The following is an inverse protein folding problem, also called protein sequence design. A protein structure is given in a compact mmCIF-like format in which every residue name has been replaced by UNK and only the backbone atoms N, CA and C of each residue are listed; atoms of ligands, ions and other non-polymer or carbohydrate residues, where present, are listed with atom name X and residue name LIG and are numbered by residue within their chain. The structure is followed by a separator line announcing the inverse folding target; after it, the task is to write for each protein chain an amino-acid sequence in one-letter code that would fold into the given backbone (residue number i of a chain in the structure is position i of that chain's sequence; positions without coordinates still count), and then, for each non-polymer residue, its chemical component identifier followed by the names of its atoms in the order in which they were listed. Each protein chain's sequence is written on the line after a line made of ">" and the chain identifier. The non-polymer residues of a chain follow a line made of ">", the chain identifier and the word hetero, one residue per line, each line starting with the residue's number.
data_IF_297216740398
#
_entry.id   IF_297216740398
#
_cell.length_a   1.000
_cell.length_b   1.000
_cell.length_c   1.000
_cell.angle_alpha   90.00
_cell.angle_beta   90.00
_cell.angle_gamma   90.00
#
_symmetry.space_group_name_H-M   'P 1'
#
loop_
_entity.id
_entity.type
_entity.pdbx_description
1 polymer ?
#
# COMPACT_ATOMS: atom_id res chain seq x y z
N UNK A 1 -6.16 20.87 32.67
CA UNK A 1 -6.77 21.85 32.28
C UNK A 1 -5.76 21.67 30.94
N UNK A 2 -5.96 21.42 29.75
CA UNK A 2 -5.63 20.70 28.53
C UNK A 2 -6.35 20.00 27.77
N UNK A 3 -7.55 20.13 26.78
CA UNK A 3 -8.11 19.35 25.67
C UNK A 3 -7.10 19.82 24.50
N UNK A 4 -5.91 18.98 24.46
CA UNK A 4 -5.55 18.61 23.01
C UNK A 4 -5.58 17.85 22.46
N UNK A 5 -5.70 16.32 22.93
CA UNK A 5 -5.85 15.28 21.88
C UNK A 5 -7.04 14.75 21.23
N UNK A 6 -7.91 15.61 21.27
CA UNK A 6 -9.02 15.37 20.30
C UNK A 6 -8.48 15.88 19.18
N UNK A 7 -7.56 17.57 18.77
CA UNK A 7 -7.39 17.79 17.86
C UNK A 7 -6.23 17.16 16.59
N UNK A 8 -5.75 15.99 16.98
CA UNK A 8 -4.83 15.58 15.88
C UNK A 8 -5.47 14.01 15.44
N UNK A 9 -6.38 14.21 15.52
CA UNK A 9 -7.36 12.58 15.27
C UNK A 9 -7.99 12.79 14.07
N UNK A 10 -7.55 12.08 12.75
CA UNK A 10 -8.49 11.97 11.68
C UNK A 10 -9.25 10.48 11.69
N UNK A 11 -10.36 10.25 11.21
CA UNK A 11 -10.60 9.38 11.00
C UNK A 11 -10.91 8.67 8.99
N UNK A 12 -9.85 8.00 8.29
CA UNK A 12 -9.59 7.83 7.17
C UNK A 12 -10.92 6.90 6.93
N UNK A 13 -11.70 6.74 5.88
CA UNK A 13 -13.12 6.16 5.42
C UNK A 13 -12.18 5.46 4.12
N UNK A 14 -11.50 4.11 4.38
CA UNK A 14 -11.40 3.81 3.00
C UNK A 14 -11.95 2.96 2.39
N UNK A 15 -12.43 3.13 1.11
CA UNK A 15 -13.11 2.65 0.65
C UNK A 15 -12.73 2.11 -0.77
N UNK A 16 -13.13 0.50 -1.23
CA UNK A 16 -12.79 -0.03 -2.45
C UNK A 16 -14.08 0.57 -3.38
N UNK A 17 -12.48 0.68 -4.56
CA UNK A 17 -13.04 1.58 -5.68
C UNK A 17 -14.24 0.88 -6.50
N UNK A 18 -15.08 1.39 -7.00
CA UNK A 18 -16.48 1.12 -7.43
C UNK A 18 -17.34 1.13 -6.34
N UNK A 19 -17.55 0.64 -4.95
CA UNK A 19 -18.55 0.82 -4.20
C UNK A 19 -19.16 1.86 -3.88
N UNK A 20 -20.75 1.85 -4.76
CA UNK A 20 -21.19 3.05 -4.51
C UNK A 20 -22.13 3.25 -2.76
N UNK A 21 -21.97 4.28 -2.80
CA UNK A 21 -22.98 5.05 -1.29
C UNK A 21 -23.98 4.20 -1.06
N UNK A 22 -24.67 3.69 -2.04
CA UNK A 22 -26.27 3.14 -1.65
C UNK A 22 -26.31 1.74 -1.76
N UNK A 23 -25.77 1.16 -0.61
CA UNK A 23 -25.71 -0.47 -0.63
C UNK A 23 -25.74 -1.02 0.75
N UNK A 24 -27.42 -1.30 1.53
CA UNK A 24 -27.41 -2.33 2.42
C UNK A 24 -26.90 -3.71 2.13
N UNK A 25 -25.92 -4.10 3.07
CA UNK A 25 -25.13 -5.58 3.22
C UNK A 25 -23.19 -5.11 2.83
N UNK A 26 -23.51 -3.75 3.16
CA UNK A 26 -21.59 -3.23 3.05
C UNK A 26 -20.78 -3.85 4.63
N UNK A 27 -19.81 -4.79 3.66
CA UNK A 27 -18.99 -5.39 5.64
C UNK A 27 -18.23 -3.82 5.87
N UNK A 28 -18.43 -3.48 6.50
CA UNK A 28 -17.51 -1.82 7.73
C UNK A 28 -16.83 -2.55 8.58
N UNK A 29 -15.49 -1.89 8.85
CA UNK A 29 -14.88 -1.93 10.04
C UNK A 29 -14.37 -0.56 10.46
N UNK A 30 -14.74 -0.37 11.95
CA UNK A 30 -14.02 1.02 12.11
C UNK A 30 -12.76 0.10 13.98
N UNK A 31 -11.82 0.72 13.36
CA UNK A 31 -10.54 0.80 14.13
C UNK A 31 -9.56 1.82 14.65
N UNK A 32 -9.08 1.84 15.53
CA UNK A 32 -8.31 3.13 16.53
C UNK A 32 -6.79 2.41 16.21
N UNK A 33 -5.91 3.02 14.92
CA UNK A 33 -5.15 2.65 14.60
C UNK A 33 -4.13 3.66 15.00
N UNK A 34 -4.11 4.56 15.88
CA UNK A 34 -3.07 5.08 16.88
C UNK A 34 -2.46 4.56 17.89
N UNK A 35 -2.97 3.74 18.18
CA UNK A 35 -2.32 2.72 19.68
C UNK A 35 -1.79 1.16 19.06
N UNK A 36 -1.92 0.62 17.62
CA UNK A 36 -2.16 -0.58 17.18
C UNK A 36 -0.48 -0.84 16.95
N UNK A 37 0.05 -1.70 17.64
CA UNK A 37 1.45 -2.62 17.23
C UNK A 37 1.20 -2.94 16.07
N UNK A 38 2.41 -3.63 15.50
CA UNK A 38 3.25 -4.24 14.28
C UNK A 38 2.25 -5.43 14.20
N UNK A 39 2.00 -6.61 14.94
CA UNK A 39 0.90 -7.47 14.77
C UNK A 39 -0.44 -7.28 14.70
N UNK A 40 -1.10 -6.33 15.54
CA UNK A 40 -2.37 -5.47 15.25
C UNK A 40 -2.70 -5.32 14.00
N UNK A 41 -1.60 -3.90 13.25
CA UNK A 41 -1.38 -3.65 11.78
C UNK A 41 -1.73 -4.72 10.72
N UNK A 42 -0.37 -5.93 10.94
CA UNK A 42 -0.81 -7.53 10.22
C UNK A 42 -2.33 -8.17 9.94
N UNK A 43 -3.00 -8.17 11.40
CA UNK A 43 -3.85 -8.46 11.42
C UNK A 43 -5.27 -7.68 10.64
N UNK A 44 -5.21 -6.44 11.00
CA UNK A 44 -5.84 -5.50 10.06
C UNK A 44 -5.60 -5.62 8.66
N UNK A 45 -4.79 -5.85 8.22
CA UNK A 45 -4.25 -5.82 6.47
C UNK A 45 -4.90 -7.54 6.08
N UNK A 46 -5.10 -8.47 7.03
CA UNK A 46 -5.31 -9.94 6.42
C UNK A 46 -7.01 -9.58 6.44
N UNK A 47 -7.44 -9.19 7.40
CA UNK A 47 -8.82 -8.86 8.16
C UNK A 47 -9.58 -8.05 6.92
N UNK A 48 -8.88 -6.82 6.42
CA UNK A 48 -9.08 -5.66 5.00
C UNK A 48 -9.65 -6.28 4.51
N UNK A 49 -9.44 -7.58 3.65
CA UNK A 49 -9.68 -8.03 2.44
C UNK A 49 -11.32 -8.26 2.29
N UNK A 50 -11.72 -8.68 3.26
CA UNK A 50 -13.37 -9.32 3.63
C UNK A 50 -14.41 -7.81 3.96
N UNK A 51 -13.46 -6.73 3.91
CA UNK A 51 -14.35 -5.70 3.94
C UNK A 51 -14.97 -4.78 2.57
N UNK A 52 -15.41 -3.85 2.36
CA UNK A 52 -15.69 -3.32 1.36
C UNK A 52 -15.40 -1.42 1.92
N UNK A 53 -15.26 -1.00 3.25
CA UNK A 53 -14.91 -0.24 3.82
C UNK A 53 -14.46 -0.51 5.29
N UNK A 54 -13.71 0.41 5.51
CA UNK A 54 -12.57 0.13 6.79
C UNK A 54 -12.25 2.09 7.28
N UNK A 55 -12.62 2.04 8.12
CA UNK A 55 -12.72 3.21 8.88
C UNK A 55 -11.61 3.50 9.73
N UNK A 56 -10.37 3.91 9.70
CA UNK A 56 -9.13 3.93 10.42
C UNK A 56 -9.13 5.28 11.53
N UNK A 57 -9.18 4.81 12.25
CA UNK A 57 -8.73 6.74 13.03
C UNK A 57 -6.97 6.74 13.34
N UNK A 58 -6.61 7.63 12.58
CA UNK A 58 -5.27 8.01 12.50
C UNK A 58 -4.76 9.20 13.14
N UNK A 59 -3.42 9.11 13.56
CA UNK A 59 -2.67 10.74 13.99
C UNK A 59 -2.76 11.79 12.69
N UNK A 60 -3.26 12.71 12.18
CA UNK A 60 -3.08 13.95 11.28
C UNK A 60 -1.70 14.57 11.06
N UNK A 61 -1.26 14.29 12.03
CA UNK A 61 0.67 15.08 11.96
C UNK A 61 1.15 13.61 11.38
N UNK A 62 1.32 12.43 11.39
CA UNK A 62 1.98 10.78 11.16
C UNK A 62 1.71 11.22 9.34
N UNK A 63 0.21 11.55 8.89
CA UNK A 63 0.02 11.42 7.66
C UNK A 63 0.47 12.27 6.92
N UNK A 64 0.48 13.35 7.39
CA UNK A 64 1.41 14.84 7.06
C UNK A 64 2.85 14.27 6.45
N UNK A 65 3.56 13.89 7.72
CA UNK A 65 5.24 13.71 7.57
C UNK A 65 5.11 12.73 6.42
N UNK A 66 4.67 11.85 6.26
CA UNK A 66 5.20 10.67 5.62
C UNK A 66 4.51 10.88 3.86
N UNK A 67 3.20 11.49 4.25
CA UNK A 67 2.74 11.92 2.69
C UNK A 67 2.62 13.31 2.06
N UNK A 68 3.10 13.23 0.77
CA UNK A 68 2.66 14.27 0.13
C UNK A 68 1.06 14.84 -0.37
N UNK A 69 0.59 13.80 -0.76
CA UNK A 69 -1.06 13.65 -0.75
C UNK A 69 -1.64 14.65 0.12
N UNK A 70 -1.76 13.71 1.60
CA UNK A 70 -2.38 14.56 2.47
C UNK A 70 -1.76 15.81 2.39
N UNK A 71 -0.67 16.11 2.64
CA UNK A 71 0.14 17.74 3.16
C UNK A 71 -0.11 18.31 1.81
N UNK A 72 -0.67 18.16 0.69
CA UNK A 72 -1.50 18.59 0.43
C UNK A 72 -2.85 19.09 0.22
N UNK A 73 -3.13 18.28 0.87
CA UNK A 73 -5.27 18.39 1.65
C UNK A 73 -5.10 19.84 2.34
N UNK A 74 -3.64 19.61 3.31
CA UNK A 74 -3.77 20.92 4.19
C UNK A 74 -4.20 22.43 3.17
N UNK A 75 -4.01 22.62 2.01
CA UNK A 75 -3.93 23.51 1.26
C UNK A 75 -5.69 23.62 0.32
N UNK A 76 -6.54 22.61 1.12
CA UNK A 76 -8.10 22.69 0.76
C UNK A 76 -8.50 22.49 2.21
N UNK A 77 -10.07 22.88 2.15
CA UNK A 77 -10.88 22.65 3.57
C UNK A 77 -10.82 21.13 3.83
N UNK A 78 -10.45 20.49 3.20
CA UNK A 78 -11.30 19.18 3.24
C UNK A 78 -10.20 18.25 4.14
N UNK A 79 -9.02 18.64 4.70
CA UNK A 79 -7.82 18.39 5.98
C UNK A 79 -8.93 18.59 6.93
N UNK A 80 -9.64 19.67 6.99
CA UNK A 80 -9.82 20.45 8.40
C UNK A 80 -11.36 19.65 8.54
N UNK A 81 -11.48 18.33 8.34
CA UNK A 81 -12.69 17.54 8.60
C UNK A 81 -12.09 16.50 9.41
N UNK A 82 -13.11 16.06 10.15
CA UNK A 82 -12.95 15.11 11.12
C UNK A 82 -12.69 13.71 10.35
N UNK A 83 -13.28 13.72 9.31
CA UNK A 83 -13.83 12.54 8.35
C UNK A 83 -12.63 12.64 6.90
N UNK A 84 -11.66 11.73 6.27
CA UNK A 84 -11.06 11.91 5.24
C UNK A 84 -11.67 10.70 4.56
N UNK A 85 -12.34 10.84 3.08
CA UNK A 85 -12.75 9.27 1.93
C UNK A 85 -11.29 9.35 1.47
N UNK A 86 -10.84 7.99 1.37
CA UNK A 86 -10.05 7.49 0.61
C UNK A 86 -10.69 6.45 -0.45
N UNK A 87 -10.46 6.54 -1.94
CA UNK A 87 -11.50 5.48 -2.91
C UNK A 87 -9.99 4.91 -3.31
N UNK A 88 -9.97 3.37 -2.58
CA UNK A 88 -8.62 2.82 -2.86
C UNK A 88 -9.01 1.66 -1.88
N UNK A 89 -8.06 0.05 -2.78
CA UNK A 89 -8.18 -0.90 -1.85
C UNK A 89 -7.83 -1.04 -0.78
N UNK A 90 -8.90 -1.20 0.19
CA UNK A 90 -8.65 -1.76 1.56
C UNK A 90 -7.02 -2.19 2.20
N UNK A 91 -6.93 -3.32 1.53
CA UNK A 91 -5.79 -4.13 2.10
C UNK A 91 -4.13 -3.53 1.82
N UNK A 92 -4.31 -2.72 0.44
CA UNK A 92 -3.21 -2.09 0.19
C UNK A 92 -3.40 -0.66 0.99
N UNK A 93 -4.31 -0.35 1.25
CA UNK A 93 -4.36 0.99 1.69
C UNK A 93 -3.83 0.83 3.36
N UNK A 94 -4.04 -0.26 4.12
CA UNK A 94 -3.63 -0.50 5.65
C UNK A 94 -2.35 -0.82 5.00
N UNK A 95 -1.75 -1.44 4.22
CA UNK A 95 -0.44 -1.72 4.49
C UNK A 95 0.65 -0.48 3.88
N UNK A 96 -0.04 0.82 3.33
CA UNK A 96 0.66 2.09 3.10
C UNK A 96 0.47 2.54 4.95
N UNK A 97 -0.51 2.41 5.39
CA UNK A 97 -0.61 3.38 6.75
C UNK A 97 0.18 2.13 7.57
N UNK A 98 0.43 1.24 7.47
CA UNK A 98 1.45 0.33 8.44
C UNK A 98 2.98 0.89 8.02
N UNK A 99 3.15 1.19 6.54
CA UNK A 99 4.46 1.99 6.10
C UNK A 99 4.56 3.29 7.06
N UNK A 100 3.17 4.26 6.77
CA UNK A 100 3.90 5.52 7.60
C UNK A 100 3.79 5.30 9.25
N UNK A 101 3.29 4.06 10.04
CA UNK A 101 3.92 4.06 11.24
C UNK A 101 5.32 3.53 11.55
N UNK A 102 5.90 3.25 10.75
CA UNK A 102 7.37 2.53 10.71
C UNK A 102 7.32 1.22 10.64
N UNK A 103 6.14 0.27 10.71
CA UNK A 103 5.85 -1.23 10.84
C UNK A 103 6.44 -1.67 9.73
N UNK A 104 6.88 -3.06 10.03
CA UNK A 104 7.29 -3.92 8.47
C UNK A 104 6.38 -4.86 8.13
N UNK A 105 5.95 -4.50 7.16
CA UNK A 105 5.25 -4.61 6.47
C UNK A 105 5.82 -6.14 5.31
N UNK A 106 5.24 -7.36 5.63
CA UNK A 106 5.11 -8.83 4.71
C UNK A 106 4.98 -8.40 3.10
N UNK A 107 5.26 -8.63 2.18
CA UNK A 107 4.79 -8.09 1.04
C UNK A 107 5.18 -9.51 0.19
N UNK A 108 3.36 -9.94 -0.70
CA UNK A 108 3.87 -10.73 -1.65
C UNK A 108 3.20 -10.09 -3.29
N UNK A 109 3.99 -10.50 -4.09
CA UNK A 109 4.33 -10.02 -5.21
C UNK A 109 3.29 -10.00 -6.11
N UNK A 110 1.69 -10.39 -5.65
CA UNK A 110 0.71 -10.13 -5.85
C UNK A 110 0.25 -8.67 -5.39
N UNK A 111 0.91 -8.19 -4.63
CA UNK A 111 0.18 -7.16 -3.71
C UNK A 111 1.20 -6.15 -3.72
N UNK A 112 2.62 -6.26 -4.28
CA UNK A 112 3.48 -5.16 -4.57
C UNK A 112 3.30 -3.88 -5.62
N UNK A 113 2.80 -4.68 -7.06
CA UNK A 113 2.49 -3.89 -8.07
C UNK A 113 1.69 -3.10 -7.36
N UNK A 114 0.23 -3.53 -6.86
CA UNK A 114 -1.34 -2.22 -6.52
C UNK A 114 -0.22 -1.33 -5.69
N UNK A 115 0.64 -2.03 -4.37
CA UNK A 115 1.13 -0.93 -3.63
C UNK A 115 1.95 0.12 -3.92
N UNK A 116 2.95 -0.44 -5.01
CA UNK A 116 3.59 0.62 -5.96
C UNK A 116 2.66 2.04 -6.51
N UNK A 117 1.63 1.77 -6.83
CA UNK A 117 0.38 2.36 -7.49
C UNK A 117 0.80 3.44 -6.40
N UNK A 118 -0.25 2.78 -5.28
CA UNK A 118 -0.31 3.65 -3.73
C UNK A 118 0.49 4.61 -3.47
N UNK A 119 1.83 4.04 -3.51
CA UNK A 119 2.70 4.69 -2.77
C UNK A 119 3.46 6.16 -3.75
N UNK A 120 3.08 5.37 -5.35
CA UNK A 120 3.19 7.17 -5.83
C UNK A 120 1.93 8.00 -5.98
N UNK A 121 0.82 7.43 -6.20
CA UNK A 121 -0.60 8.04 -5.84
C UNK A 121 -0.65 9.26 -4.70
N UNK A 122 0.01 8.64 -3.29
CA UNK A 122 0.27 8.82 -2.27
C UNK A 122 0.91 9.70 -1.57
N UNK A 123 2.61 9.48 -2.63
CA UNK A 123 3.85 10.07 -2.40
C UNK A 123 4.13 10.19 -1.38
N UNK A 124 4.58 8.75 -0.96
CA UNK A 124 5.22 7.79 0.27
C UNK A 124 6.38 7.70 0.25
N UNK A 125 7.63 8.45 0.06
CA UNK A 125 8.99 7.86 -0.12
C UNK A 125 9.18 6.76 0.63
N UNK A 126 9.28 6.56 2.14
CA UNK A 126 9.77 5.67 2.42
C UNK A 126 8.92 4.27 2.21
N UNK A 127 7.56 4.23 1.58
CA UNK A 127 6.83 3.06 1.32
C UNK A 127 7.82 2.78 -0.24
N UNK A 128 7.89 3.72 -1.05
CA UNK A 128 8.82 2.69 -2.22
C UNK A 128 9.75 2.02 -2.23
N UNK A 129 10.44 3.14 -1.42
CA UNK A 129 12.38 2.41 -0.80
C UNK A 129 11.97 1.14 -0.71
N UNK A 130 11.12 0.73 0.56
CA UNK A 130 11.01 -0.44 0.34
C UNK A 130 10.05 -1.46 -0.01
N UNK A 131 9.43 -0.81 -1.30
CA UNK A 131 9.18 -1.72 -2.74
C UNK A 131 10.51 -2.28 -3.13
N UNK A 132 11.50 -1.19 -3.50
CA UNK A 132 12.80 -1.13 -4.58
C UNK A 132 13.46 -2.38 -3.89
N UNK A 133 13.03 -2.49 -2.38
CA UNK A 133 14.67 -3.50 -1.67
C UNK A 133 13.80 -4.97 -1.33
N UNK A 134 11.99 -4.87 -2.03
CA UNK A 134 11.74 -6.25 -1.83
C UNK A 134 11.81 -7.16 -3.28
N UNK A 135 11.23 -6.09 -4.25
CA UNK A 135 11.55 -6.60 -5.65
C UNK A 135 13.41 -6.71 -6.09
N UNK A 136 14.10 -6.44 -5.26
CA UNK A 136 15.54 -6.59 -5.56
C UNK A 136 16.20 -7.94 -4.48
N UNK A 137 15.42 -8.16 -3.36
CA UNK A 137 15.87 -9.26 -2.49
C UNK A 137 14.80 -10.41 -3.20
N UNK A 138 13.82 -10.68 -3.53
CA UNK A 138 12.49 -11.44 -3.95
C UNK A 138 12.42 -11.58 -5.32
N UNK A 139 13.05 -11.07 -6.21
CA UNK A 139 12.93 -11.31 -7.90
C UNK A 139 13.91 -11.35 -8.12
N UNK A 140 15.06 -10.66 -7.72
CA UNK A 140 16.30 -10.66 -8.55
C UNK A 140 17.07 -11.70 -7.83
N UNK A 141 17.13 -11.77 -6.68
CA UNK A 141 18.10 -12.96 -6.04
C UNK A 141 17.15 -14.36 -6.07
N UNK A 142 16.17 -14.83 -6.20
CA UNK A 142 15.52 -16.02 -5.96
C UNK A 142 15.69 -16.37 -7.93
N UNK A 143 16.21 -17.73 -7.76
CA UNK A 143 16.26 -18.36 -8.95
C UNK A 143 15.02 -19.22 -8.70
N UNK A 144 13.50 -18.80 -9.40
CA UNK A 144 12.69 -19.19 -8.94
C UNK A 144 12.58 -20.45 -9.93
N UNK A 145 12.36 -21.44 -9.32
CA UNK A 145 11.68 -22.44 -10.26
C UNK A 145 10.39 -22.10 -10.88
N UNK A 146 10.32 -22.54 -12.57
CA UNK A 146 9.51 -22.13 -14.08
C UNK A 146 8.11 -22.05 -13.39
N UNK A 147 7.49 -21.17 -12.10
CA UNK A 147 6.01 -20.86 -12.06
C UNK A 147 5.37 -19.76 -12.55
N UNK A 148 4.20 -20.07 -13.19
CA UNK A 148 3.70 -18.90 -14.09
C UNK A 148 3.40 -18.28 -13.82
N UNK A 149 2.88 -18.18 -11.83
CA UNK A 149 2.85 -17.12 -11.40
C UNK A 149 3.72 -15.84 -11.01
N UNK A 150 4.91 -16.20 -10.89
CA UNK A 150 6.43 -15.02 -10.86
C UNK A 150 6.17 -14.60 -12.06
N UNK A 151 6.15 -14.97 -12.98
CA UNK A 151 6.34 -14.26 -14.64
C UNK A 151 5.21 -13.83 -14.53
N UNK A 152 3.81 -13.42 -14.27
CA UNK A 152 2.66 -12.87 -14.76
C UNK A 152 2.73 -11.65 -13.30
N UNK A 153 3.46 -12.07 -12.19
CA UNK A 153 3.82 -11.04 -11.13
C UNK A 153 4.88 -9.98 -11.77
N UNK A 154 5.89 -10.16 -12.12
CA UNK A 154 7.16 -9.43 -12.75
C UNK A 154 6.47 -8.71 -13.72
N UNK A 155 5.34 -9.59 -14.31
CA UNK A 155 5.17 -8.14 -15.77
C UNK A 155 3.87 -7.36 -15.12
N UNK A 156 3.02 -7.20 -14.19
CA UNK A 156 2.71 -7.02 -13.64
C UNK A 156 3.07 -5.68 -12.91
N UNK A 157 4.28 -5.81 -11.83
CA UNK A 157 5.18 -5.32 -11.45
C UNK A 157 5.71 -4.22 -12.43
N UNK A 158 6.01 -4.58 -13.29
CA UNK A 158 6.99 -4.22 -14.61
C UNK A 158 5.76 -2.64 -15.34
N UNK A 159 4.64 -3.29 -15.85
CA UNK A 159 3.49 -2.31 -16.09
C UNK A 159 3.18 -1.22 -15.45
N UNK A 160 3.34 -1.25 -13.68
CA UNK A 160 3.24 -0.55 -13.13
C UNK A 160 3.88 0.24 -13.01
N UNK A 161 5.42 -0.05 -12.50
CA UNK A 161 6.86 0.83 -13.05
C UNK A 161 6.51 1.71 -14.23
N UNK A 162 6.12 1.35 -15.35
CA UNK A 162 5.93 1.80 -16.42
C UNK A 162 4.85 3.21 -16.64
N UNK A 163 4.15 2.77 -15.92
CA UNK A 163 2.75 3.74 -16.30
C UNK A 163 3.21 5.00 -15.38
N UNK A 164 3.83 4.94 -14.10
CA UNK A 164 4.10 5.89 -13.09
C UNK A 164 5.58 6.21 -13.06
N UNK A 165 6.39 6.00 -13.97
CA UNK A 165 7.60 6.17 -14.96
C UNK A 165 8.67 5.57 -13.67
N UNK A 166 8.75 5.10 -12.83
CA UNK A 166 9.48 4.53 -11.64
C UNK A 166 10.48 3.63 -12.36
N UNK A 167 11.31 3.99 -13.00
CA UNK A 167 12.51 3.26 -13.62
C UNK A 167 13.31 2.69 -13.18
N UNK A 168 13.75 2.72 -11.70
CA UNK A 168 14.57 1.63 -11.25
C UNK A 168 13.51 0.42 -11.15
N UNK A 169 12.05 0.17 -10.42
CA UNK A 169 11.49 -0.74 -10.43
C UNK A 169 11.72 -1.48 -12.10
N UNK A 170 11.49 -1.12 -12.95
CA UNK A 170 11.29 -1.39 -14.35
C UNK A 170 12.59 -2.04 -14.41
N UNK A 171 13.75 -1.57 -14.24
CA UNK A 171 15.39 -2.09 -14.67
C UNK A 171 15.26 -3.30 -13.67
N UNK A 172 14.79 -3.56 -12.34
CA UNK A 172 14.76 -4.46 -11.34
C UNK A 172 14.19 -5.57 -12.13
N UNK A 173 12.73 -5.56 -12.91
CA UNK A 173 12.02 -6.52 -13.07
C UNK A 173 12.76 -7.02 -14.47
N UNK A 174 13.40 -6.04 -15.39
CA UNK A 174 13.94 -6.49 -16.79
C UNK A 174 15.64 -7.79 -16.33
N UNK A 175 16.13 -7.13 -15.51
CA UNK A 175 17.00 -8.13 -14.38
C UNK A 175 16.81 -9.29 -14.38
N UNK A 176 15.80 -8.96 -13.34
CA UNK A 176 15.02 -10.60 -12.81
C UNK A 176 14.57 -11.20 -14.15
N UNK A 177 13.95 -10.60 -14.91
CA UNK A 177 13.42 -11.51 -16.48
C UNK A 177 15.00 -12.50 -16.86
N UNK A 178 16.05 -11.11 -16.97
CA UNK A 178 17.04 -11.56 -17.80
C UNK A 178 17.96 -13.26 -17.11
N UNK A 179 17.89 -12.72 -15.62
CA UNK A 179 18.36 -14.12 -14.68
C UNK A 179 17.90 -15.20 -15.09
N UNK A 180 16.34 -15.40 -14.89
CA UNK A 180 15.70 -16.37 -14.76
C UNK A 180 15.54 -17.06 -16.77
N UNK A 181 15.75 -16.03 -17.47
CA UNK A 181 15.14 -16.60 -18.88
C UNK A 181 16.60 -17.57 -19.31
N UNK A 182 17.34 -17.81 -18.50
CA UNK A 182 18.36 -18.31 -18.98
C UNK A 182 18.03 -20.40 -18.06
N UNK A 183 17.23 -19.88 -16.92
CA UNK A 183 15.93 -21.11 -16.05
C UNK A 183 15.63 -21.55 -16.98
N UNK A 184 14.50 -20.74 -17.89
CA UNK A 184 13.12 -21.14 -18.33
C UNK A 184 13.48 -21.62 -20.01
N UNK A 185 15.08 -21.66 -20.33
CA UNK A 185 15.20 -22.54 -21.62
C UNK A 185 16.41 -23.74 -21.57
N UNK A 186 16.24 -23.96 -20.22
CA UNK A 186 17.35 -25.18 -20.37
C UNK A 186 16.82 -25.62 -18.81
N UNK A 187 16.00 -26.25 -18.99
CA UNK A 187 15.35 -27.77 -18.72
C UNK A 187 15.87 -29.00 -19.31
N UNK A 188 16.75 -30.08 -18.85
CA UNK A 188 16.72 -30.94 -19.78
C UNK A 188 15.46 -31.93 -19.81
#
# INVERSE_FOLDING_TARGET
>A
MGKEDASNAVLLVISRVGCDESGAGRLTMVVDGREMGSEEWRSLVAEAENFDVISVRVDRERLLEHSTYFRSLEYFSELNRESLNVNWDPPIFCILLQCMHGFQSSFSSCVIARLIQAVDYFGVDEAITRCKNWVDSEMCNVRCGTEDDFLSDLLSIRSTATEIGEKYVGELCVRSLAINFVSLHFHP
#
